data_IF_823290689274
#
_entry.id   IF_823290689274
#
_cell.length_a   1.000
_cell.length_b   1.000
_cell.length_c   1.000
_cell.angle_alpha   90.00
_cell.angle_beta   90.00
_cell.angle_gamma   90.00
#
_symmetry.space_group_name_H-M   'P 1'
#
loop_
_entity.id
_entity.type
_entity.pdbx_description
1 polymer ?
#
# COMPACT_ATOMS: atom_id res chain seq x y z
N UNK A 1 0.39 -32.63 7.58
CA UNK A 1 1.59 -32.02 7.87
C UNK A 1 2.25 -31.21 6.95
N UNK A 2 2.49 -31.16 5.64
CA UNK A 2 3.66 -30.13 5.28
C UNK A 2 2.35 -29.34 4.61
N UNK A 3 1.59 -29.58 4.14
CA UNK A 3 0.08 -28.64 3.29
C UNK A 3 -0.06 -27.84 4.71
N UNK A 4 -0.36 -28.42 5.63
CA UNK A 4 -0.76 -27.15 6.89
C UNK A 4 -0.07 -26.28 7.33
N UNK A 5 1.40 -26.32 7.32
CA UNK A 5 2.27 -25.42 7.56
C UNK A 5 2.63 -24.11 6.62
N UNK A 6 2.19 -24.46 5.15
CA UNK A 6 2.48 -23.70 4.45
C UNK A 6 0.85 -23.12 4.16
N UNK A 7 -0.20 -23.32 4.30
CA UNK A 7 -1.90 -23.08 4.57
C UNK A 7 -1.61 -21.89 5.49
N UNK A 8 -1.19 -21.87 6.95
CA UNK A 8 -1.04 -21.28 7.83
C UNK A 8 -0.22 -20.18 7.47
N UNK A 9 1.05 -19.95 6.68
CA UNK A 9 1.93 -19.10 6.25
C UNK A 9 1.08 -18.18 5.91
N UNK A 10 0.07 -18.92 4.12
CA UNK A 10 -0.62 -18.27 3.73
C UNK A 10 -1.84 -17.59 4.19
N UNK A 11 -2.16 -17.80 5.44
CA UNK A 11 -3.67 -16.98 6.19
C UNK A 11 -2.49 -16.29 6.72
N UNK A 12 -1.50 -16.06 7.19
CA UNK A 12 -0.76 -14.90 8.41
C UNK A 12 -0.35 -13.58 7.39
N UNK A 13 0.43 -14.26 5.75
CA UNK A 13 0.47 -13.33 5.05
C UNK A 13 -1.09 -12.80 4.03
N UNK A 14 -2.04 -13.00 4.09
CA UNK A 14 -3.18 -12.86 3.67
C UNK A 14 -3.85 -11.84 4.83
N UNK A 15 -3.42 -12.07 6.11
CA UNK A 15 -4.16 -11.62 7.17
C UNK A 15 -3.04 -9.54 7.28
N UNK A 16 -1.83 -9.86 6.81
CA UNK A 16 -0.59 -9.24 6.65
C UNK A 16 -1.14 -8.14 5.34
N UNK A 17 -1.74 -8.42 4.33
CA UNK A 17 -1.82 -7.82 3.50
C UNK A 17 -3.27 -7.15 3.37
N UNK A 18 -4.18 -7.78 4.14
CA UNK A 18 -5.52 -6.61 4.77
C UNK A 18 -5.41 -5.86 5.25
N UNK A 19 -4.52 -5.97 6.42
CA UNK A 19 -4.10 -5.15 7.62
C UNK A 19 -3.24 -3.80 6.80
N UNK A 20 -2.69 -3.84 6.05
CA UNK A 20 -1.57 -2.95 5.53
C UNK A 20 -2.86 -2.27 4.22
N UNK A 21 -3.81 -2.84 3.63
CA UNK A 21 -4.58 -1.91 2.66
C UNK A 21 -5.70 -1.18 3.65
N UNK A 22 -6.12 -2.05 4.70
CA UNK A 22 -7.11 -0.74 5.33
C UNK A 22 -6.09 0.37 5.97
N UNK A 23 -4.65 0.04 6.70
CA UNK A 23 -4.02 1.33 7.17
C UNK A 23 -3.42 2.14 5.82
N UNK A 24 -3.43 1.54 4.71
CA UNK A 24 -3.71 2.53 3.20
C UNK A 24 -4.58 3.08 3.07
N UNK A 25 -6.27 3.05 3.78
CA UNK A 25 -7.01 3.97 3.76
C UNK A 25 -8.35 3.15 2.69
N UNK A 26 -8.01 2.02 2.79
CA UNK A 26 -9.06 0.98 2.15
C UNK A 26 -10.37 0.31 2.78
N UNK A 27 -11.45 0.24 2.60
CA UNK A 27 -12.54 -0.08 3.51
C UNK A 27 -12.00 -1.52 3.54
N UNK A 28 -12.44 -2.23 4.88
CA UNK A 28 -12.07 -3.30 5.63
C UNK A 28 -12.54 -4.25 4.38
N UNK A 29 -14.40 -4.22 4.04
CA UNK A 29 -14.68 -5.47 2.55
C UNK A 29 -14.13 -5.36 1.78
N UNK A 30 -13.63 -4.42 1.23
CA UNK A 30 -13.06 -4.05 -0.02
C UNK A 30 -11.52 -5.02 0.30
N UNK A 31 -10.91 -4.47 1.05
CA UNK A 31 -9.40 -5.20 1.56
C UNK A 31 -9.67 -6.90 1.65
N UNK A 32 -10.43 -7.08 2.08
CA UNK A 32 -10.95 -8.55 2.47
C UNK A 32 -11.47 -9.44 0.83
N UNK A 33 -12.19 -8.45 0.07
CA UNK A 33 -12.53 -8.79 -1.38
C UNK A 33 -10.99 -8.80 -2.29
N UNK A 34 -9.91 -8.13 -1.88
CA UNK A 34 -8.62 -8.10 -2.76
C UNK A 34 -7.89 -9.29 -2.52
N UNK A 35 -8.14 -9.51 -1.42
CA UNK A 35 -7.10 -10.69 -0.74
C UNK A 35 -7.83 -11.81 -1.29
N UNK A 36 -9.41 -12.24 -1.26
CA UNK A 36 -9.89 -13.44 -1.79
C UNK A 36 -9.70 -13.11 -3.20
N UNK A 37 -9.62 -12.42 -4.22
CA UNK A 37 -8.98 -12.39 -5.37
C UNK A 37 -7.52 -12.59 -5.83
N UNK A 38 -6.42 -12.85 -4.82
CA UNK A 38 -5.16 -12.51 -4.85
C UNK A 38 -5.71 -14.51 -4.13
N UNK A 39 -5.98 -14.91 -3.25
CA UNK A 39 -6.58 -16.35 -3.31
C UNK A 39 -6.87 -17.13 -4.45
N UNK A 40 -8.02 -16.82 -5.00
CA UNK A 40 -8.05 -17.40 -6.24
C UNK A 40 -7.11 -17.26 -7.54
N UNK A 41 -6.09 -16.54 -7.75
CA UNK A 41 -5.08 -16.41 -8.48
C UNK A 41 -4.31 -17.23 -8.10
N UNK A 42 -3.75 -17.60 -6.90
CA UNK A 42 -3.07 -18.37 -6.15
C UNK A 42 -3.32 -19.84 -6.30
N UNK A 43 -4.61 -20.16 -6.53
CA UNK A 43 -4.72 -21.63 -6.30
C UNK A 43 -5.15 -21.94 -8.27
N UNK A 44 -4.81 -20.94 -9.01
CA UNK A 44 -5.06 -21.11 -10.63
C UNK A 44 -3.51 -20.99 -10.67
N UNK A 45 -2.68 -20.73 -9.98
CA UNK A 45 -1.45 -20.43 -10.32
C UNK A 45 -1.01 -21.77 -10.73
N UNK A 46 -0.09 -22.38 -11.79
CA UNK A 46 0.28 -23.39 -12.14
C UNK A 46 1.43 -23.47 -11.70
N UNK A 47 2.42 -22.42 -10.13
CA UNK A 47 4.11 -22.86 -9.86
C UNK A 47 3.63 -22.89 -8.03
N UNK A 48 4.92 -23.24 -7.91
CA UNK A 48 5.05 -23.29 -6.25
C UNK A 48 5.94 -22.61 -5.74
N UNK A 49 6.01 -21.27 -5.36
CA UNK A 49 7.25 -20.30 -4.91
C UNK A 49 7.68 -20.88 -3.39
N UNK A 50 8.73 -20.35 -3.40
CA UNK A 50 9.09 -20.48 -2.06
C UNK A 50 8.52 -19.19 -1.53
N UNK A 51 8.28 -19.16 0.40
CA UNK A 51 7.62 -18.72 0.95
C UNK A 51 7.64 -17.18 0.77
N UNK A 52 9.15 -16.55 0.70
CA UNK A 52 9.86 -15.32 0.49
C UNK A 52 8.91 -14.40 -0.78
N UNK A 53 8.73 -15.47 -1.86
CA UNK A 53 8.66 -14.88 -2.99
C UNK A 53 7.03 -15.28 -3.56
N UNK A 54 6.04 -15.94 -2.69
CA UNK A 54 4.87 -16.02 -2.31
C UNK A 54 4.74 -14.54 -1.47
N UNK A 55 5.11 -13.93 -0.76
CA UNK A 55 4.52 -13.07 -0.01
C UNK A 55 4.83 -12.22 -1.34
N UNK A 56 5.96 -11.66 -1.25
CA UNK A 56 6.36 -10.39 -2.24
C UNK A 56 4.99 -10.74 -3.61
N UNK A 57 4.59 -11.45 -3.88
CA UNK A 57 3.78 -12.55 -4.83
C UNK A 57 2.56 -11.53 -4.53
N UNK A 58 1.73 -11.91 -3.55
CA UNK A 58 0.46 -11.56 -2.74
C UNK A 58 0.62 -10.39 -2.62
N UNK A 59 1.49 -9.18 -2.14
CA UNK A 59 1.55 -8.00 -2.04
C UNK A 59 1.51 -7.61 -3.67
N UNK A 60 2.35 -7.72 -4.59
CA UNK A 60 2.03 -7.38 -5.84
C UNK A 60 1.23 -7.23 -6.87
N UNK A 61 0.13 -8.65 -6.07
CA UNK A 61 -1.06 -8.78 -6.74
C UNK A 61 -2.32 -8.17 -5.99
N UNK A 62 -2.62 -7.69 -4.59
CA UNK A 62 -3.10 -7.01 -3.75
C UNK A 62 -2.60 -5.53 -4.22
N UNK A 63 -1.57 -5.64 -4.09
CA UNK A 63 -1.42 -4.00 -4.19
C UNK A 63 -1.87 -3.36 -6.23
N UNK A 64 -1.60 -3.87 -6.88
CA UNK A 64 -2.00 -3.82 -8.12
C UNK A 64 -3.69 -4.04 -8.14
N UNK A 65 -4.38 -4.47 -7.85
CA UNK A 65 -5.69 -4.55 -7.11
C UNK A 65 -6.37 -2.84 -6.42
N UNK A 66 -5.71 -2.73 -5.70
CA UNK A 66 -5.53 -1.77 -4.79
C UNK A 66 -5.27 -0.30 -5.55
N UNK A 67 -4.00 -0.42 -6.54
CA UNK A 67 -4.16 1.04 -7.06
C UNK A 67 -5.33 1.29 -8.58
N UNK A 68 -5.20 0.01 -8.60
CA UNK A 68 -6.97 -0.05 -9.77
C UNK A 68 -8.02 0.37 -9.17
N UNK A 69 -8.34 0.12 -8.01
CA UNK A 69 -9.79 1.23 -7.55
C UNK A 69 -9.26 1.92 -6.91
N UNK A 70 -8.14 2.37 -6.22
CA UNK A 70 -7.99 3.80 -6.28
C UNK A 70 -8.03 4.74 -7.31
N UNK A 71 -7.27 3.94 -8.51
CA UNK A 71 -7.76 4.85 -9.47
C UNK A 71 -8.78 5.21 -10.01
N UNK A 72 -9.63 3.88 -9.91
CA UNK A 72 -11.07 4.36 -10.13
C UNK A 72 -12.21 5.23 -9.30
N UNK A 73 -12.18 4.81 -8.28
CA UNK A 73 -12.37 5.79 -6.89
C UNK A 73 -12.22 7.14 -7.59
N UNK A 74 -10.92 7.45 -8.05
CA UNK A 74 -10.62 8.53 -7.77
C UNK A 74 -11.15 9.44 -9.25
N UNK A 75 -10.95 8.52 -10.11
CA UNK A 75 -11.33 8.95 -11.55
C UNK A 75 -12.97 9.42 -11.22
N UNK A 76 -13.89 8.45 -10.31
CA UNK A 76 -15.06 8.56 -9.85
C UNK A 76 -15.50 9.69 -9.21
N UNK A 77 -14.39 10.51 -8.11
CA UNK A 77 -14.78 11.29 -7.77
C UNK A 77 -14.66 12.55 -8.08
N UNK A 78 -13.56 12.45 -9.34
CA UNK A 78 -13.51 13.75 -10.41
C UNK A 78 -14.71 13.77 -10.80
N UNK A 79 -14.88 12.42 -11.56
CA UNK A 79 -16.49 12.66 -12.52
C UNK A 79 -17.41 13.22 -11.42
N UNK A 80 -17.83 12.49 -10.66
CA UNK A 80 -18.83 12.99 -9.46
C UNK A 80 -18.84 14.75 -8.73
N UNK A 81 -17.53 15.35 -9.11
CA UNK A 81 -17.00 16.55 -8.23
C UNK A 81 -17.39 17.19 -9.40
N UNK A 82 -16.88 16.99 -10.97
CA UNK A 82 -17.61 17.65 -12.05
C UNK A 82 -19.37 17.99 -12.35
N UNK A 83 -19.85 16.64 -12.09
CA UNK A 83 -20.94 16.63 -12.75
C UNK A 83 -22.10 16.53 -11.31
N UNK A 84 -22.23 16.80 -10.07
CA UNK A 84 -23.02 16.73 -9.03
C UNK A 84 -22.60 17.52 -8.00
N UNK A 85 -21.94 17.91 -7.48
CA UNK A 85 -21.91 18.47 -6.13
C UNK A 85 -21.28 19.80 -6.26
N UNK A 86 -21.14 21.02 -5.06
CA UNK A 86 -20.91 22.08 -4.87
C UNK A 86 -19.97 21.55 -3.48
N UNK A 87 -18.92 21.76 -2.67
CA UNK A 87 -18.20 21.07 -1.65
C UNK A 87 -18.94 21.09 -0.50
N UNK A 88 -19.74 20.56 0.04
CA UNK A 88 -19.92 20.17 1.47
C UNK A 88 -20.08 18.68 1.35
N UNK A 89 -19.52 17.81 2.61
CA UNK A 89 -19.23 16.74 2.82
C UNK A 89 -18.41 15.55 1.83
N UNK A 90 -17.42 16.07 1.98
CA UNK A 90 -16.39 15.31 2.14
C UNK A 90 -15.99 14.22 3.19
N UNK A 91 -16.22 12.91 3.35
CA UNK A 91 -15.88 12.19 4.28
C UNK A 91 -14.56 11.72 4.74
N UNK A 92 -14.10 13.10 5.90
CA UNK A 92 -12.80 12.49 6.58
C UNK A 92 -12.96 11.40 7.23
N UNK A 93 -12.35 10.77 6.87
CA UNK A 93 -12.03 9.28 8.20
C UNK A 93 -11.38 10.01 9.20
N UNK A 94 -11.85 10.33 10.64
CA UNK A 94 -11.38 10.58 11.71
C UNK A 94 -10.20 9.97 12.24
N UNK A 95 -9.39 9.75 12.34
CA UNK A 95 -7.77 9.73 12.40
C UNK A 95 -7.31 10.28 13.45
N UNK A 96 -7.68 10.89 14.79
CA UNK A 96 -6.67 11.31 16.30
C UNK A 96 -5.92 10.84 16.75
N UNK A 97 -4.64 10.72 16.42
CA UNK A 97 -3.69 10.17 17.38
C UNK A 97 -2.47 9.62 16.57
N UNK A 98 -2.72 10.35 14.87
CA UNK A 98 -1.32 9.61 14.28
C UNK A 98 -0.82 10.75 13.49
N UNK A 99 -0.35 12.17 14.39
CA UNK A 99 -1.11 13.26 13.55
C UNK A 99 0.22 14.20 12.45
N UNK A 100 1.15 14.06 11.94
CA UNK A 100 1.74 14.36 11.03
C UNK A 100 2.75 13.48 10.15
N UNK A 101 3.17 12.81 10.42
CA UNK A 101 4.15 11.52 10.03
C UNK A 101 2.81 10.95 9.08
N UNK A 102 1.40 10.66 9.49
CA UNK A 102 0.64 10.30 8.36
C UNK A 102 0.24 10.71 7.63
N UNK A 103 -0.17 12.05 7.76
CA UNK A 103 -0.41 13.08 6.79
C UNK A 103 0.46 13.55 6.02
N UNK A 104 1.69 13.72 6.43
CA UNK A 104 2.55 13.95 5.48
C UNK A 104 3.34 12.06 4.21
N UNK A 105 2.71 11.20 4.66
CA UNK A 105 2.94 10.53 3.76
C UNK A 105 1.80 10.02 3.06
N UNK A 106 1.00 10.28 3.23
CA UNK A 106 -0.84 10.68 2.64
C UNK A 106 -0.81 12.16 1.52
N UNK A 107 0.31 13.18 1.64
CA UNK A 107 0.16 13.89 0.80
C UNK A 107 1.06 13.49 -0.28
N UNK A 108 1.89 12.49 -0.29
CA UNK A 108 2.82 12.04 -1.01
C UNK A 108 2.23 11.50 -2.52
N UNK A 109 3.15 11.51 -3.89
CA UNK A 109 2.45 11.09 -4.79
C UNK A 109 2.48 9.07 -4.57
N UNK A 110 1.21 8.55 -5.13
CA UNK A 110 0.93 7.23 -4.70
C UNK A 110 1.84 6.37 -4.67
N UNK A 111 2.79 6.77 -6.15
CA UNK A 111 3.99 5.69 -5.93
C UNK A 111 5.09 5.26 -5.24
N UNK A 112 5.80 6.99 -4.36
CA UNK A 112 6.48 7.28 -3.64
C UNK A 112 6.08 6.74 -2.01
N UNK A 113 4.66 7.10 -1.58
CA UNK A 113 4.26 6.49 -0.31
C UNK A 113 4.27 5.28 -0.36
N UNK A 114 3.79 4.04 -1.99
CA UNK A 114 3.99 2.94 -1.58
C UNK A 114 5.71 2.57 -1.50
N UNK A 115 6.18 3.34 -2.31
CA UNK A 115 7.48 2.36 -1.66
C UNK A 115 8.08 2.81 -0.13
N UNK A 116 7.81 3.67 0.16
CA UNK A 116 8.02 3.94 1.51
C UNK A 116 7.26 2.81 2.29
N UNK A 117 6.31 2.71 2.61
CA UNK A 117 5.12 2.00 2.99
C UNK A 117 5.82 0.38 3.16
N UNK A 118 5.96 -0.49 1.88
CA UNK A 118 6.38 -1.19 1.36
C UNK A 118 7.90 -1.41 2.14
N UNK A 119 8.67 -0.39 2.03
CA UNK A 119 10.31 -0.43 2.83
C UNK A 119 10.30 -0.65 3.86
N UNK A 120 9.94 0.09 4.74
CA UNK A 120 10.12 0.72 6.15
C UNK A 120 9.26 -0.27 7.14
N UNK A 121 7.46 -0.08 6.44
CA UNK A 121 6.91 -1.37 7.70
C UNK A 121 6.52 -2.30 7.28
N UNK A 122 6.47 -2.90 5.79
CA UNK A 122 6.79 -4.03 5.27
C UNK A 122 7.94 -4.93 5.39
N UNK A 123 9.16 -4.11 5.79
CA UNK A 123 10.23 -4.65 5.05
C UNK A 123 10.98 -5.18 4.03
N UNK A 124 10.32 -4.69 3.10
CA UNK A 124 10.48 -5.59 1.88
C UNK A 124 11.88 -4.58 1.11
N UNK A 125 13.06 -5.45 0.36
CA UNK A 125 13.99 -5.09 0.04
C UNK A 125 13.81 -3.79 -0.89
N UNK A 126 14.17 -2.94 -1.76
CA UNK A 126 13.86 -2.69 -2.95
C UNK A 126 13.70 -3.53 -4.34
N UNK A 127 14.74 -4.32 -4.35
CA UNK A 127 14.00 -5.79 -5.57
C UNK A 127 13.10 -5.89 -5.36
N UNK A 128 12.58 -6.46 -4.06
CA UNK A 128 10.96 -6.91 -4.09
C UNK A 128 10.02 -6.27 -4.18
N UNK A 129 10.43 -4.91 -3.71
CA UNK A 129 9.29 -3.44 -4.14
C UNK A 129 9.30 -3.12 -5.79
N UNK A 130 10.45 -3.08 -6.34
CA UNK A 130 10.14 -3.27 -7.74
C UNK A 130 9.53 -4.18 -8.20
N UNK A 131 9.36 -5.51 -7.75
CA UNK A 131 8.81 -6.67 -8.14
C UNK A 131 6.99 -6.55 -7.63
N UNK A 132 6.72 -6.08 -6.56
CA UNK A 132 5.54 -5.33 -6.25
C UNK A 132 5.09 -4.24 -6.99
N UNK A 133 5.44 -3.33 -7.06
CA UNK A 133 5.22 -2.21 -7.91
C UNK A 133 5.46 -2.16 -9.54
N UNK A 134 5.90 -3.23 -9.80
CA UNK A 134 6.12 -3.97 -11.12
C UNK A 134 7.06 -1.99 -11.93
N UNK A 135 7.84 -2.24 -11.37
CA UNK A 135 8.54 -1.29 -11.81
C UNK A 135 10.17 -1.45 -11.73
N UNK A 136 11.54 -0.33 -12.47
CA UNK A 136 12.39 -0.85 -12.28
C UNK A 136 13.04 -0.46 -10.70
N UNK A 137 14.16 -1.22 -10.35
CA UNK A 137 14.83 -0.83 -9.34
C UNK A 137 15.58 0.58 -8.71
N UNK A 138 15.94 1.06 -10.08
CA UNK A 138 16.23 2.41 -10.39
C UNK A 138 15.13 3.57 -9.64
N UNK A 139 13.97 3.45 -10.45
CA UNK A 139 12.71 3.90 -10.03
C UNK A 139 12.77 3.59 -8.60
N UNK A 140 12.22 2.80 -7.84
CA UNK A 140 12.28 2.52 -6.66
C UNK A 140 13.13 3.17 -5.63
N UNK A 141 14.21 3.25 -5.93
CA UNK A 141 15.16 3.80 -5.15
C UNK A 141 14.76 5.62 -5.39
N UNK A 142 14.81 6.23 -6.25
CA UNK A 142 14.82 7.27 -6.66
C UNK A 142 12.82 8.16 -6.08
N UNK A 143 11.42 7.00 -5.89
CA UNK A 143 10.43 7.21 -5.21
C UNK A 143 11.29 7.43 -4.02
N UNK A 144 11.42 6.14 -3.39
CA UNK A 144 12.32 6.23 -1.68
C UNK A 144 13.31 7.38 -1.34
N UNK A 145 14.03 7.70 -2.59
CA UNK A 145 14.89 9.38 -2.18
C UNK A 145 14.10 10.36 -2.31
N UNK A 146 13.07 10.85 -3.39
CA UNK A 146 12.12 11.78 -2.99
C UNK A 146 11.00 11.26 -2.43
N UNK A 147 10.53 10.73 -2.19
CA UNK A 147 9.50 10.56 -0.40
C UNK A 147 10.01 10.85 0.90
N UNK A 148 11.35 10.17 0.96
CA UNK A 148 11.99 10.79 2.08
C UNK A 148 12.30 12.37 2.63
N UNK A 149 12.60 13.04 1.20
CA UNK A 149 12.97 14.39 1.46
C UNK A 149 11.71 15.21 1.22
N UNK A 150 10.56 14.68 0.71
CA UNK A 150 9.19 15.45 0.59
C UNK A 150 8.67 15.19 2.16
N UNK A 151 9.15 14.22 2.87
CA UNK A 151 8.46 13.39 4.33
C UNK A 151 9.10 14.75 5.02
N UNK A 152 10.52 14.65 4.89
CA UNK A 152 11.57 15.39 6.03
C UNK A 152 11.14 17.18 5.93
N UNK A 153 10.80 17.60 4.42
CA UNK A 153 10.79 19.12 4.41
C UNK A 153 9.27 19.22 4.94
N UNK A 154 8.08 18.42 4.78
CA UNK A 154 6.96 18.66 5.69
C UNK A 154 7.07 18.54 7.26
N UNK A 155 7.63 17.37 7.63
CA UNK A 155 8.07 17.77 9.04
C UNK A 155 8.93 18.86 9.56
N UNK A 156 9.61 19.34 8.99
CA UNK A 156 10.82 20.63 9.42
C UNK A 156 9.90 21.78 9.47
N UNK A 157 9.01 21.75 8.01
CA UNK A 157 8.40 23.24 8.36
C UNK A 157 7.60 23.26 9.24
N UNK A 158 6.90 22.34 9.81
CA UNK A 158 6.31 22.17 11.06
C UNK A 158 6.82 22.52 12.77
N UNK A 159 7.87 22.24 12.45
CA UNK A 159 8.82 22.52 13.73
C UNK A 159 9.08 21.20 14.80
N UNK A 160 8.93 19.40 13.87
CA UNK A 160 8.93 18.88 14.42
C UNK A 160 10.39 18.07 13.78
N UNK A 161 11.55 18.42 14.39
CA UNK A 161 12.71 17.44 14.16
C UNK A 161 12.98 17.01 15.48
N UNK A 162 13.03 15.80 16.25
CA UNK A 162 13.45 14.70 16.86
C UNK A 162 14.90 14.13 15.30
N UNK A 163 15.48 15.08 16.03
CA UNK A 163 17.45 14.26 15.73
C UNK A 163 17.23 12.63 14.63
N UNK A 164 17.58 12.71 13.70
CA UNK A 164 19.14 11.35 13.16
C UNK A 164 18.21 10.78 12.83
N UNK A 165 18.43 10.04 11.70
CA UNK A 165 18.60 8.65 11.42
C UNK A 165 19.89 8.71 10.75
#
# INVERSE_FOLDING_TARGET
MKLDAYSEQLIRWAKEVVAYLVSSGVKPSDAEDVVQDVFIRLLEAEFILSGTKIRAWMYRTAVRRYIDLYRRDKKYHEILQKEFFRPEELLFYDTRDYDKLWEALQSLPQAQQLALELHYFQGFSIKEIAQVAGSSQSKIKMDLLRGRQTVKDLLEKEGDFYGSI
#
